data_IF_804669095482
#
_entry.id   IF_804669095482
#
_cell.length_a   1.000
_cell.length_b   1.000
_cell.length_c   1.000
_cell.angle_alpha   90.00
_cell.angle_beta   90.00
_cell.angle_gamma   90.00
#
_symmetry.space_group_name_H-M   'P 1'
#
loop_
_entity.id
_entity.type
_entity.pdbx_description
1 polymer ?
#
# COMPACT_ATOMS: atom_id res chain seq x y z
N UNK A 1 11.31 1.13 10.50
CA UNK A 1 12.52 0.95 10.31
C UNK A 1 11.98 1.48 8.78
N UNK A 2 12.19 0.65 7.89
CA UNK A 2 12.02 1.21 6.74
C UNK A 2 10.50 2.07 6.11
N UNK A 3 9.70 1.25 6.86
CA UNK A 3 8.40 2.15 6.38
C UNK A 3 8.34 3.31 7.34
N UNK A 4 8.77 3.57 7.91
CA UNK A 4 8.62 4.60 9.49
C UNK A 4 8.16 4.29 10.49
N UNK A 5 7.67 3.10 10.34
CA UNK A 5 6.54 2.50 11.57
C UNK A 5 7.53 2.50 13.17
N UNK A 6 8.52 2.56 12.83
CA UNK A 6 9.85 2.00 14.06
C UNK A 6 10.89 2.97 14.17
N UNK A 7 11.33 3.52 14.88
CA UNK A 7 12.56 4.51 14.68
C UNK A 7 13.57 2.94 14.88
N UNK A 8 15.20 3.42 14.00
CA UNK A 8 16.21 3.56 14.39
C UNK A 8 16.70 3.13 15.82
N UNK A 9 17.16 1.76 16.18
CA UNK A 9 17.91 1.61 17.03
C UNK A 9 19.07 1.84 17.04
N UNK A 10 19.46 1.91 16.24
CA UNK A 10 21.13 2.16 15.54
C UNK A 10 21.17 2.35 13.91
N UNK A 11 22.38 3.31 13.35
CA UNK A 11 22.05 3.48 12.22
C UNK A 11 21.58 4.20 11.37
N UNK A 12 21.79 4.52 10.20
CA UNK A 12 20.90 5.02 9.13
C UNK A 12 20.19 4.03 8.28
N UNK A 13 18.51 4.94 8.17
CA UNK A 13 17.84 3.93 6.84
C UNK A 13 17.82 4.84 5.89
N UNK A 14 17.84 4.31 4.43
CA UNK A 14 17.31 5.01 3.03
C UNK A 14 16.88 4.26 2.31
N UNK A 15 15.95 5.09 1.62
CA UNK A 15 15.13 4.19 1.31
C UNK A 15 14.75 4.98 -0.69
N UNK A 16 14.52 4.66 -1.85
CA UNK A 16 14.60 5.69 -2.97
C UNK A 16 15.98 6.61 -2.89
N UNK A 17 17.04 6.47 -2.39
CA UNK A 17 18.23 7.11 -2.79
C UNK A 17 18.63 8.06 -1.78
N UNK A 18 17.24 8.51 -0.61
CA UNK A 18 17.81 9.23 0.55
C UNK A 18 17.24 8.76 1.96
N UNK A 19 16.96 9.15 2.93
CA UNK A 19 16.58 9.68 4.01
C UNK A 19 14.63 9.04 4.18
N UNK A 20 14.23 7.82 5.12
CA UNK A 20 12.67 7.67 5.26
C UNK A 20 12.11 9.19 5.57
N UNK A 21 10.96 9.54 4.76
CA UNK A 21 10.14 10.81 4.51
C UNK A 21 9.16 10.38 3.75
N UNK A 22 7.93 11.31 4.28
CA UNK A 22 6.32 11.14 3.61
C UNK A 22 6.67 11.08 2.07
N UNK A 23 7.25 12.06 1.36
CA UNK A 23 6.99 12.00 -0.26
C UNK A 23 7.79 10.36 -0.61
N UNK A 24 8.67 10.13 -0.10
CA UNK A 24 9.21 8.96 -0.54
C UNK A 24 8.82 7.01 -0.27
N UNK A 25 7.81 7.75 0.65
CA UNK A 25 6.66 6.28 1.77
C UNK A 25 5.45 6.63 0.56
N UNK A 26 5.51 7.50 0.25
CA UNK A 26 4.03 7.72 -0.84
C UNK A 26 4.14 6.73 -1.94
N UNK A 27 5.62 6.06 -2.88
CA UNK A 27 6.03 5.62 -3.34
C UNK A 27 5.93 4.24 -3.27
N UNK A 28 6.14 3.45 -2.37
CA UNK A 28 5.89 2.20 -1.21
C UNK A 28 4.95 1.81 -1.34
N UNK A 29 4.59 0.58 -1.63
CA UNK A 29 4.12 -0.53 -1.06
C UNK A 29 4.15 -1.41 -0.44
N UNK A 30 3.29 -1.12 0.70
CA UNK A 30 3.44 -2.49 1.52
C UNK A 30 2.60 -3.79 1.63
N UNK A 31 2.27 -4.99 1.86
CA UNK A 31 1.86 -6.11 1.96
C UNK A 31 2.38 -7.05 2.90
N UNK A 32 1.44 -6.89 4.53
CA UNK A 32 1.96 -7.90 5.08
C UNK A 32 1.83 -9.20 5.60
N UNK A 33 2.25 -10.45 5.58
CA UNK A 33 2.18 -11.71 5.80
C UNK A 33 1.14 -11.89 6.43
N UNK A 34 0.66 -11.63 8.05
CA UNK A 34 -0.36 -11.80 8.49
C UNK A 34 -1.33 -10.27 7.56
N UNK A 35 -2.23 -11.06 6.69
CA UNK A 35 -3.06 -9.97 6.48
C UNK A 35 -4.53 -10.54 6.75
N UNK A 36 -4.46 -9.32 8.31
CA UNK A 36 -5.51 -8.64 8.39
C UNK A 36 -6.58 -8.20 6.85
N UNK A 37 -7.47 -8.83 6.46
CA UNK A 37 -7.94 -8.22 5.29
C UNK A 37 -9.48 -8.01 6.15
N UNK A 38 -10.37 -7.15 5.79
CA UNK A 38 -11.51 -6.62 6.44
C UNK A 38 -12.53 -7.82 5.60
N UNK A 39 -12.87 -8.61 6.41
CA UNK A 39 -13.63 -10.21 5.76
C UNK A 39 -14.68 -9.64 6.21
N UNK A 40 -15.19 -8.79 6.50
CA UNK A 40 -17.15 -7.87 6.09
C UNK A 40 -17.07 -6.99 5.09
N UNK A 41 -15.94 -7.47 4.32
CA UNK A 41 -16.27 -6.20 2.86
C UNK A 41 -16.26 -6.86 1.70
N UNK A 42 -16.58 -7.14 1.04
CA UNK A 42 -16.85 -7.09 -0.80
C UNK A 42 -15.04 -6.61 -1.14
N UNK A 43 -15.20 -6.98 -2.24
CA UNK A 43 -13.66 -6.80 -2.85
C UNK A 43 -14.13 -5.23 -3.68
N UNK A 44 -15.62 -4.74 -3.86
CA UNK A 44 -15.91 -3.65 -4.54
C UNK A 44 -15.87 -2.88 -3.46
N UNK A 45 -16.48 -2.96 -2.35
CA UNK A 45 -16.02 -1.60 -0.99
C UNK A 45 -14.69 -1.85 -0.43
N UNK A 46 -14.13 -2.79 -0.61
CA UNK A 46 -12.52 -2.76 -0.60
C UNK A 46 -11.87 -1.80 -1.42
N UNK A 47 -12.32 -1.89 -2.77
CA UNK A 47 -11.71 -1.04 -3.64
C UNK A 47 -12.21 0.59 -3.48
N UNK A 48 -13.58 0.74 -3.24
CA UNK A 48 -13.88 1.93 -2.76
C UNK A 48 -13.50 2.77 -1.82
N UNK A 49 -13.02 2.07 -0.53
CA UNK A 49 -12.62 2.68 0.57
C UNK A 49 -10.84 2.92 0.18
N UNK A 50 -10.64 2.00 -0.51
CA UNK A 50 -9.58 2.26 -0.90
C UNK A 50 -8.96 3.36 -1.81
N UNK A 51 -9.51 3.56 -2.87
CA UNK A 51 -9.74 4.81 -3.80
C UNK A 51 -9.84 6.04 -3.13
N UNK A 52 -10.80 6.07 -2.04
CA UNK A 52 -10.78 7.65 -1.18
C UNK A 52 -9.69 8.07 -0.64
N UNK A 53 -8.53 6.98 -0.29
CA UNK A 53 -7.62 7.38 0.34
C UNK A 53 -6.23 8.14 -0.58
N UNK A 54 -6.01 7.65 -1.67
CA UNK A 54 -5.02 7.69 -2.93
C UNK A 54 -5.36 8.79 -3.70
N UNK A 55 -4.89 10.14 -3.85
CA UNK A 55 -4.95 11.11 -4.61
C UNK A 55 -4.55 10.06 -6.37
N UNK A 56 -3.60 9.59 -6.11
CA UNK A 56 -3.05 8.73 -7.78
C UNK A 56 -3.79 7.91 -8.34
N UNK A 57 -4.54 7.50 -7.63
CA UNK A 57 -5.83 6.11 -7.79
C UNK A 57 -5.76 5.85 -9.78
N UNK A 58 -5.79 4.48 -10.00
CA UNK A 58 -5.68 4.11 -11.22
C UNK A 58 -7.00 3.07 -11.62
N UNK A 59 -7.89 3.36 -11.75
CA UNK A 59 -8.98 2.28 -12.01
C UNK A 59 -8.54 1.83 -13.68
N UNK A 60 -7.58 1.72 -14.34
CA UNK A 60 -6.68 0.74 -15.30
C UNK A 60 -6.44 -0.43 -14.56
N UNK A 61 -5.33 -0.52 -13.64
CA UNK A 61 -4.90 -0.99 -13.03
C UNK A 61 -5.50 -2.01 -12.10
N UNK A 62 -6.66 -1.34 -11.32
CA UNK A 62 -7.63 -2.09 -10.39
C UNK A 62 -8.02 -3.13 -11.52
N UNK A 63 -8.44 -2.79 -12.51
CA UNK A 63 -9.29 -3.67 -14.17
C UNK A 63 -8.28 -4.68 -14.23
N UNK A 64 -6.88 -4.29 -14.00
CA UNK A 64 -6.12 -5.70 -14.75
C UNK A 64 -5.96 -6.25 -13.44
N UNK A 65 -5.98 -5.94 -11.92
CA UNK A 65 -5.65 -6.68 -11.69
C UNK A 65 -6.74 -8.08 -10.95
N UNK A 66 -8.26 -7.14 -11.02
CA UNK A 66 -9.37 -8.06 -10.85
C UNK A 66 -9.58 -9.07 -12.08
N UNK A 67 -9.20 -8.67 -13.30
CA UNK A 67 -8.64 -9.90 -14.37
C UNK A 67 -7.82 -10.65 -13.97
N UNK A 68 -6.54 -10.04 -13.42
CA UNK A 68 -5.69 -11.35 -13.23
C UNK A 68 -5.75 -12.33 -12.48
N UNK A 69 -6.72 -11.47 -10.89
CA UNK A 69 -6.78 -12.66 -10.13
C UNK A 69 -7.77 -12.84 -9.64
N UNK A 70 -8.73 -12.89 -11.17
CA UNK A 70 -9.63 -13.74 -11.00
C UNK A 70 -10.81 -13.35 -9.88
N UNK A 71 -10.63 -11.93 -9.53
CA UNK A 71 -12.06 -11.61 -8.57
C UNK A 71 -13.15 -11.03 -8.94
N UNK A 72 -14.25 -11.45 -8.51
CA UNK A 72 -15.60 -10.76 -8.25
C UNK A 72 -15.48 -9.25 -8.75
#
# INVERSE_FOLDING_TARGET
>A
MLLGLLAPTAGTVEILGGPVNPERLAQVGYVSEERGMYGYMTVEEMIGFTRRLYPTWDDRAVKDYLDLFRLP
#
